data_IF_451692193770
#
_entry.id   IF_451692193770
#
_cell.length_a   1.000
_cell.length_b   1.000
_cell.length_c   1.000
_cell.angle_alpha   90.00
_cell.angle_beta   90.00
_cell.angle_gamma   90.00
#
_symmetry.space_group_name_H-M   'P 1'
#
loop_
_entity.id
_entity.type
_entity.pdbx_description
1 polymer ?
#
# COMPACT_ATOMS: atom_id res chain seq x y z
N UNK A 1 -10.78 11.01 10.64
CA UNK A 1 -10.77 10.55 9.25
C UNK A 1 -11.57 9.59 8.89
N UNK A 2 -12.41 10.43 7.87
CA UNK A 2 -13.65 9.13 7.63
C UNK A 2 -13.62 8.32 6.52
N UNK A 3 -13.01 7.37 7.21
CA UNK A 3 -12.32 5.70 6.27
C UNK A 3 -13.49 5.36 5.65
N UNK A 4 -14.58 5.46 5.94
CA UNK A 4 -16.13 4.42 5.33
C UNK A 4 -16.41 5.55 3.86
N UNK A 5 -15.64 6.91 4.04
CA UNK A 5 -15.88 7.38 2.58
C UNK A 5 -15.33 7.57 1.69
N UNK A 6 -13.61 7.52 1.95
CA UNK A 6 -12.75 6.55 0.70
C UNK A 6 -13.28 5.34 0.78
N UNK A 7 -13.92 4.48 1.12
CA UNK A 7 -14.02 2.87 0.66
C UNK A 7 -15.30 2.81 -0.06
N UNK A 8 -16.54 3.56 0.67
CA UNK A 8 -17.40 3.60 -0.41
C UNK A 8 -17.41 4.68 -1.58
N UNK A 9 -16.28 5.28 -1.85
CA UNK A 9 -16.12 6.35 -2.99
C UNK A 9 -16.82 7.23 -2.95
N UNK A 10 -17.47 7.78 -1.66
CA UNK A 10 -18.21 8.92 -1.49
C UNK A 10 -16.97 10.45 -1.63
N UNK A 11 -15.98 10.19 -1.32
CA UNK A 11 -14.88 11.38 -1.74
C UNK A 11 -14.49 11.10 -2.80
N UNK A 12 -14.70 11.82 -3.50
CA UNK A 12 -14.20 12.06 -5.39
C UNK A 12 -12.29 11.58 -5.45
N UNK A 13 -11.54 11.59 -4.71
CA UNK A 13 -10.29 12.15 -4.69
C UNK A 13 -9.53 10.95 -3.94
N UNK A 14 -9.19 9.56 -4.37
CA UNK A 14 -9.01 8.83 -3.83
C UNK A 14 -7.23 8.32 -4.98
N UNK A 15 -6.59 7.92 -4.14
CA UNK A 15 -4.81 7.28 -5.17
C UNK A 15 -4.95 6.42 -4.42
N UNK A 16 -4.37 5.13 -5.06
CA UNK A 16 -3.63 4.00 -5.19
C UNK A 16 -2.18 4.24 -4.47
N UNK A 17 -1.74 3.81 -3.62
CA UNK A 17 -0.51 3.42 -3.22
C UNK A 17 0.28 2.18 -3.90
N UNK A 18 1.52 2.76 -4.83
CA UNK A 18 2.41 1.62 -5.99
C UNK A 18 3.45 2.04 -5.05
N UNK A 19 4.54 0.69 -5.37
CA UNK A 19 5.47 0.35 -5.35
C UNK A 19 6.23 0.15 -7.03
N UNK A 20 6.75 0.95 -7.33
CA UNK A 20 7.72 0.61 -8.33
C UNK A 20 9.24 0.14 -8.03
N UNK A 21 9.14 -0.50 -8.80
CA UNK A 21 10.62 -1.59 -8.92
C UNK A 21 11.04 -2.08 -10.75
N UNK A 22 12.10 -1.71 -10.44
CA UNK A 22 12.80 -1.81 -11.60
C UNK A 22 13.47 -3.40 -11.76
N UNK A 23 13.38 -4.22 -12.75
CA UNK A 23 13.36 -4.99 -13.52
C UNK A 23 14.69 -5.17 -14.06
N UNK A 24 15.78 -5.62 -13.21
CA UNK A 24 17.47 -6.04 -13.50
C UNK A 24 17.88 -6.90 -12.87
N UNK A 25 17.34 -7.27 -12.19
CA UNK A 25 17.74 -8.95 -11.50
C UNK A 25 18.99 -8.53 -10.60
N UNK A 26 19.25 -7.19 -10.25
CA UNK A 26 20.19 -7.02 -9.09
C UNK A 26 19.24 -6.94 -7.39
N UNK A 27 20.55 -6.45 -6.76
CA UNK A 27 19.91 -7.00 -4.96
C UNK A 27 18.95 -6.07 -4.76
N UNK A 28 19.10 -4.76 -5.29
CA UNK A 28 17.74 -3.71 -5.27
C UNK A 28 16.21 -4.09 -5.40
N UNK A 29 16.19 -5.01 -6.82
CA UNK A 29 15.06 -5.48 -6.99
C UNK A 29 14.55 -6.55 -6.14
N UNK A 30 15.65 -6.99 -5.66
CA UNK A 30 15.18 -8.04 -4.27
C UNK A 30 14.62 -7.84 -3.38
N UNK A 31 15.28 -6.86 -2.57
CA UNK A 31 14.71 -5.81 -1.59
C UNK A 31 13.41 -4.66 -1.98
N UNK A 32 13.24 -4.40 -3.13
CA UNK A 32 11.83 -4.07 -3.03
C UNK A 32 11.06 -4.80 -3.25
N UNK A 33 11.00 -5.46 -3.82
CA UNK A 33 10.07 -6.97 -3.77
C UNK A 33 9.49 -7.59 -2.21
N UNK A 34 10.62 -7.42 -1.68
CA UNK A 34 10.41 -8.09 -0.12
C UNK A 34 9.44 -6.99 0.39
N UNK A 35 10.12 -5.41 0.32
CA UNK A 35 9.17 -4.74 0.92
C UNK A 35 7.64 -4.62 0.75
N UNK A 36 7.58 -4.57 -0.59
CA UNK A 36 6.20 -4.37 -1.64
C UNK A 36 5.80 -5.58 -0.44
N UNK A 37 5.81 -7.04 -0.40
CA UNK A 37 5.63 -8.24 0.30
C UNK A 37 4.97 -8.01 1.50
N UNK A 38 6.15 -7.08 2.32
CA UNK A 38 5.92 -6.84 3.71
C UNK A 38 4.38 -5.63 3.86
N UNK A 39 4.55 -4.74 3.11
CA UNK A 39 3.19 -3.76 3.17
C UNK A 39 2.08 -4.95 2.88
N UNK A 40 2.04 -5.42 1.83
CA UNK A 40 0.71 -6.42 1.81
C UNK A 40 0.26 -7.67 3.10
N UNK A 41 1.16 -7.53 3.72
CA UNK A 41 0.73 -8.77 4.72
C UNK A 41 -0.31 -7.78 6.01
N UNK A 42 -0.54 -8.57 6.70
CA UNK A 42 -1.94 -8.23 7.75
C UNK A 42 -1.06 -7.20 8.51
N UNK A 43 -0.26 -7.12 9.32
CA UNK A 43 0.92 -6.28 9.50
C UNK A 43 1.27 -4.80 9.14
N UNK A 44 1.71 -4.54 7.90
CA UNK A 44 2.16 -4.05 6.71
C UNK A 44 0.82 -2.97 6.58
N UNK A 45 -0.61 -3.85 6.31
CA UNK A 45 -2.18 -2.97 5.91
C UNK A 45 -1.98 -2.58 8.06
N UNK A 46 -1.92 -3.46 8.63
CA UNK A 46 -2.34 -2.33 10.19
C UNK A 46 -1.80 -0.69 10.14
N UNK A 47 -0.66 -1.23 9.39
CA UNK A 47 0.43 -0.12 9.76
C UNK A 47 0.41 1.06 8.50
N UNK A 48 -0.06 0.85 7.64
CA UNK A 48 -0.41 1.53 7.09
C UNK A 48 -1.83 2.29 6.74
N UNK A 49 -2.83 1.60 7.89
CA UNK A 49 -4.45 2.03 8.42
C UNK A 49 -3.82 3.09 9.61
N UNK A 50 -3.02 2.78 10.36
CA UNK A 50 -2.35 4.04 11.53
C UNK A 50 -2.34 5.27 10.57
N UNK A 51 -1.32 5.04 9.41
CA UNK A 51 -1.44 6.76 8.45
C UNK A 51 -2.19 7.10 7.61
N UNK A 52 -3.50 6.23 7.74
CA UNK A 52 -5.10 6.97 7.20
C UNK A 52 -5.05 6.24 5.81
N UNK A 53 -4.44 5.73 5.20
CA UNK A 53 -4.83 4.50 4.31
C UNK A 53 -5.95 3.49 4.88
N UNK A 54 -6.44 3.55 3.18
CA UNK A 54 -7.60 2.58 3.61
C UNK A 54 -6.81 0.71 2.98
N UNK A 55 -7.21 0.20 3.44
CA UNK A 55 -6.90 -1.40 3.51
C UNK A 55 -7.02 -1.79 1.95
N UNK A 56 -6.32 -2.63 1.82
CA UNK A 56 -6.41 -3.50 0.42
C UNK A 56 -7.24 -4.86 1.09
N UNK A 57 -8.25 -4.87 0.46
CA UNK A 57 -8.77 -6.55 0.67
C UNK A 57 -8.89 -7.60 -0.27
#
# INVERSE_FOLDING_TARGET
>A
MNQSAFFNGEYPLTRKLFVIVKKNGKSEEKARRAYSKLLLTNQGQKSLEKLGFVPIQ
#
